data_IF_716800749856
#
_entry.id   IF_716800749856
#
_cell.length_a   1.000
_cell.length_b   1.000
_cell.length_c   1.000
_cell.angle_alpha   90.00
_cell.angle_beta   90.00
_cell.angle_gamma   90.00
#
_symmetry.space_group_name_H-M   'P 1'
#
loop_
_entity.id
_entity.type
_entity.pdbx_description
1 polymer ?
#
# COMPACT_ATOMS: atom_id res chain seq x y z
N UNK A 1 15.52 15.74 -10.32
CA UNK A 1 16.10 15.97 -8.98
C UNK A 1 15.19 14.91 -7.85
N UNK A 2 14.25 15.08 -7.46
CA UNK A 2 13.95 14.56 -6.42
C UNK A 2 13.57 13.32 -6.65
N UNK A 3 13.65 12.02 -7.57
CA UNK A 3 13.92 10.88 -7.78
C UNK A 3 15.05 10.38 -6.73
N UNK A 4 16.32 11.15 -7.30
CA UNK A 4 17.75 10.97 -6.59
C UNK A 4 17.69 11.44 -4.97
N UNK A 5 16.92 12.26 -4.86
CA UNK A 5 17.42 12.22 -3.26
C UNK A 5 16.27 11.66 -2.62
N UNK A 6 14.79 11.29 -3.02
CA UNK A 6 14.11 9.95 -2.39
C UNK A 6 14.76 8.66 -2.07
N UNK A 7 16.08 8.47 -3.34
CA UNK A 7 16.80 7.32 -3.26
C UNK A 7 17.91 7.21 -2.88
N UNK A 8 18.25 8.42 -2.03
CA UNK A 8 19.28 8.68 -1.21
C UNK A 8 18.69 9.10 0.26
N UNK A 9 17.07 8.63 0.30
CA UNK A 9 17.07 8.31 2.02
C UNK A 9 16.48 9.98 2.40
N UNK A 10 16.21 10.48 1.61
CA UNK A 10 15.94 12.00 1.98
C UNK A 10 14.60 12.99 1.47
N UNK A 11 14.05 13.19 2.39
CA UNK A 11 12.65 13.89 2.14
C UNK A 11 12.76 15.45 1.21
N UNK A 12 11.77 15.74 0.49
CA UNK A 12 11.62 16.76 -0.31
C UNK A 12 10.37 17.80 -0.25
N UNK A 13 10.98 18.87 0.76
CA UNK A 13 9.08 19.40 0.82
C UNK A 13 9.32 20.70 -0.23
N UNK A 14 8.17 20.82 -0.92
CA UNK A 14 7.84 21.30 -2.02
C UNK A 14 7.06 22.38 -1.18
N UNK A 15 7.83 23.82 -1.72
CA UNK A 15 7.35 25.04 -1.10
C UNK A 15 6.53 26.09 -2.67
N UNK A 16 5.24 26.22 -2.38
CA UNK A 16 5.21 26.99 -4.00
C UNK A 16 4.03 28.64 -3.35
N UNK A 17 3.93 29.43 -4.19
CA UNK A 17 3.50 30.72 -4.11
C UNK A 17 2.03 30.45 -3.76
N UNK A 18 2.16 31.15 -2.48
CA UNK A 18 0.31 31.29 -2.28
C UNK A 18 -0.21 32.60 -2.90
N UNK A 19 0.17 33.57 -3.03
CA UNK A 19 -0.06 34.86 -3.01
C UNK A 19 0.38 35.60 -4.59
N UNK A 20 -0.79 36.21 -5.12
CA UNK A 20 -0.55 36.78 -6.92
C UNK A 20 0.96 38.11 -6.32
N UNK A 21 1.73 37.55 -7.63
CA UNK A 21 2.99 38.40 -7.41
C UNK A 21 2.71 40.09 -7.98
N UNK A 22 3.05 40.64 -7.03
CA UNK A 22 2.85 42.25 -7.04
C UNK A 22 4.02 42.80 -6.79
N UNK A 23 3.91 44.43 -7.62
CA UNK A 23 5.46 44.67 -7.95
C UNK A 23 5.81 45.92 -6.76
N UNK A 24 6.96 45.58 -6.06
CA UNK A 24 7.77 45.94 -4.71
C UNK A 24 6.68 44.93 -3.48
N UNK A 25 5.74 43.91 -3.41
CA UNK A 25 5.75 43.23 -2.63
C UNK A 25 6.29 41.87 -2.91
N UNK A 26 7.45 41.21 -1.69
CA UNK A 26 7.37 39.73 -1.72
C UNK A 26 6.10 39.16 -1.21
N UNK A 27 6.23 37.80 -2.23
CA UNK A 27 5.22 37.11 -2.38
C UNK A 27 5.44 35.86 -1.65
N UNK A 28 3.98 35.10 -0.90
CA UNK A 28 4.30 34.46 0.45
C UNK A 28 4.54 33.21 -0.44
N UNK A 29 4.89 32.66 0.40
CA UNK A 29 5.54 30.73 0.54
C UNK A 29 4.91 30.32 0.98
N UNK A 30 4.31 28.96 0.84
CA UNK A 30 3.92 27.40 2.03
C UNK A 30 4.87 26.65 1.61
N UNK A 31 4.92 25.71 2.55
CA UNK A 31 5.34 24.02 2.29
C UNK A 31 4.03 23.61 1.72
N UNK A 32 3.88 23.17 0.53
CA UNK A 32 2.42 22.32 0.35
C UNK A 32 2.16 20.93 0.45
N UNK A 33 3.61 20.47 0.52
CA UNK A 33 3.85 19.14 0.36
C UNK A 33 5.14 18.73 0.60
N UNK A 34 5.10 17.69 1.86
CA UNK A 34 6.84 16.96 1.58
C UNK A 34 6.39 15.68 0.95
N UNK A 35 7.62 15.31 0.18
CA UNK A 35 7.69 13.81 -0.65
C UNK A 35 8.37 13.22 0.69
N UNK A 36 8.37 12.00 0.69
CA UNK A 36 8.93 11.03 1.53
C UNK A 36 9.41 9.30 0.35
N UNK A 37 10.02 8.68 1.45
CA UNK A 37 10.17 7.49 0.43
C UNK A 37 8.44 6.71 0.38
N UNK A 38 8.44 6.89 1.28
CA UNK A 38 6.96 6.30 1.67
C UNK A 38 5.27 6.88 1.28
N UNK A 39 5.54 7.87 0.64
CA UNK A 39 4.60 8.65 -0.50
C UNK A 39 4.90 9.08 -1.57
N UNK A 40 5.69 9.01 -2.33
CA UNK A 40 5.86 8.84 -3.45
C UNK A 40 4.63 8.66 -4.24
N UNK A 41 4.12 9.47 -5.41
CA UNK A 41 3.08 9.73 -6.07
C UNK A 41 3.18 9.74 -7.53
N UNK A 42 4.40 10.08 -7.46
CA UNK A 42 4.42 10.13 -9.19
C UNK A 42 4.74 9.16 -9.95
N UNK A 43 4.36 8.39 -10.79
CA UNK A 43 4.37 6.98 -11.48
C UNK A 43 5.83 6.65 -12.13
N UNK A 44 6.51 8.10 -12.72
CA UNK A 44 7.85 7.68 -12.97
C UNK A 44 8.67 7.30 -11.82
N UNK A 45 8.42 7.61 -10.54
CA UNK A 45 9.51 7.21 -9.35
C UNK A 45 8.82 6.12 -8.51
N UNK A 46 7.92 5.67 -9.33
CA UNK A 46 7.21 4.13 -8.52
C UNK A 46 7.42 2.91 -9.81
N UNK A 47 7.88 1.89 -9.06
CA UNK A 47 7.50 0.81 -9.90
C UNK A 47 6.05 0.53 -9.93
N UNK A 48 5.76 0.43 -10.99
CA UNK A 48 3.93 -0.04 -11.31
C UNK A 48 3.65 -1.24 -10.79
N UNK A 49 4.64 -2.01 -11.04
CA UNK A 49 4.09 -3.07 -10.35
C UNK A 49 4.53 -3.70 -9.11
N UNK A 50 4.94 -2.89 -8.36
CA UNK A 50 5.07 -3.38 -6.41
C UNK A 50 4.04 -1.88 -5.80
N UNK A 51 4.09 -2.50 -4.40
CA UNK A 51 3.06 -1.63 -3.66
C UNK A 51 4.33 -0.69 -3.10
N UNK A 52 4.19 0.45 -2.80
CA UNK A 52 4.95 1.39 -1.71
C UNK A 52 4.66 1.88 -0.33
N UNK A 53 5.04 0.79 0.29
CA UNK A 53 4.26 1.17 1.36
C UNK A 53 4.55 1.98 2.67
N UNK A 54 4.40 3.27 3.04
CA UNK A 54 4.57 3.52 4.38
C UNK A 54 3.86 2.73 5.47
N UNK A 55 4.68 2.47 6.41
CA UNK A 55 4.31 1.90 7.63
C UNK A 55 4.41 2.29 9.41
N UNK A 56 3.90 2.23 10.06
CA UNK A 56 4.47 2.45 11.81
C UNK A 56 3.97 1.32 12.60
N UNK A 57 5.07 1.10 13.61
CA UNK A 57 5.35 0.11 14.81
C UNK A 57 4.89 0.43 16.48
N UNK A 58 4.02 -0.19 16.77
CA UNK A 58 3.87 0.17 18.40
C UNK A 58 3.97 -0.63 19.28
N UNK A 59 5.06 -0.98 20.39
CA UNK A 59 4.41 -2.16 21.16
C UNK A 59 3.88 -1.65 22.87
N UNK A 60 2.92 -2.31 23.19
CA UNK A 60 2.38 -1.89 24.52
C UNK A 60 1.21 -3.43 24.74
N UNK A 61 0.98 -3.28 26.06
CA UNK A 61 0.24 -4.36 26.55
C UNK A 61 1.31 -5.38 26.07
N UNK A 62 2.67 -5.91 26.26
CA UNK A 62 2.87 -7.32 25.76
C UNK A 62 2.87 -7.80 24.33
N UNK A 63 2.28 -6.77 23.24
CA UNK A 63 1.95 -6.88 22.29
C UNK A 63 2.66 -6.04 21.04
N UNK A 64 3.17 -6.19 19.54
CA UNK A 64 3.63 -5.44 18.72
C UNK A 64 2.71 -5.38 17.96
N UNK A 65 2.16 -3.73 17.40
CA UNK A 65 1.19 -3.44 16.31
C UNK A 65 1.94 -3.06 15.08
N UNK A 66 1.41 -3.38 13.89
CA UNK A 66 1.91 -2.99 13.00
C UNK A 66 0.47 -2.29 12.10
N UNK A 67 1.25 -1.18 11.51
CA UNK A 67 -0.07 -0.74 10.26
C UNK A 67 0.39 0.08 9.30
N UNK A 68 0.18 -0.30 8.08
CA UNK A 68 0.86 0.29 6.60
C UNK A 68 -0.13 0.61 6.14
N UNK A 69 0.30 1.08 4.63
CA UNK A 69 -0.66 2.11 4.17
C UNK A 69 -0.12 2.43 2.92
N UNK A 70 -0.80 1.50 1.58
CA UNK A 70 -0.33 2.21 0.25
C UNK A 70 -0.91 3.31 -0.16
N UNK A 71 -0.45 4.83 0.24
CA UNK A 71 -1.20 6.25 -0.25
C UNK A 71 -1.13 6.42 -1.38
N UNK A 72 -0.98 5.34 -2.80
CA UNK A 72 -1.41 5.52 -3.88
C UNK A 72 -2.52 4.76 -3.97
N UNK A 73 -3.19 3.83 -3.57
CA UNK A 73 -3.98 3.11 -4.07
C UNK A 73 -5.26 3.08 -2.49
N UNK A 74 -4.79 3.50 -1.63
CA UNK A 74 -5.98 3.79 -0.30
C UNK A 74 -5.97 2.48 -0.03
N UNK A 75 -5.39 1.36 -0.09
CA UNK A 75 -5.15 0.42 0.49
C UNK A 75 -4.33 0.85 2.51
N UNK A 76 -5.17 0.31 3.44
CA UNK A 76 -4.83 0.50 4.81
C UNK A 76 -5.14 -0.48 5.74
N UNK A 77 -3.85 -1.40 6.02
CA UNK A 77 -3.74 -2.18 6.96
C UNK A 77 -3.20 -2.07 8.25
N UNK A 78 -3.98 -2.73 9.36
CA UNK A 78 -3.14 -3.34 10.76
C UNK A 78 -2.71 -4.82 10.64
N UNK A 79 -2.40 -5.30 11.94
CA UNK A 79 -2.13 -6.09 12.56
C UNK A 79 -1.29 -6.24 14.25
N UNK A 80 -1.33 -7.23 14.91
CA UNK A 80 -0.54 -7.28 15.90
C UNK A 80 0.47 -9.14 16.07
N UNK A 81 1.55 -8.84 16.74
CA UNK A 81 2.24 -9.51 17.05
C UNK A 81 2.58 -10.29 18.57
N UNK A 82 2.76 -11.29 19.09
CA UNK A 82 3.09 -11.37 20.28
C UNK A 82 4.58 -11.37 20.23
N UNK A 83 5.09 -11.36 19.38
CA UNK A 83 6.77 -11.07 19.58
C UNK A 83 7.23 -10.93 18.57
N UNK A 84 8.94 -9.98 18.77
CA UNK A 84 9.34 -9.67 17.56
C UNK A 84 9.82 -10.20 16.13
N UNK A 85 10.20 -11.94 16.23
CA UNK A 85 10.36 -12.53 14.97
C UNK A 85 8.94 -12.60 14.34
N UNK A 86 8.07 -12.58 14.62
CA UNK A 86 6.54 -12.75 13.92
C UNK A 86 6.48 -11.03 13.29
N UNK A 87 6.74 -10.10 13.55
CA UNK A 87 7.16 -8.83 13.51
C UNK A 87 8.06 -8.97 12.17
N UNK A 88 9.22 -9.13 12.41
CA UNK A 88 10.54 -9.32 11.21
C UNK A 88 10.07 -10.13 10.05
N UNK A 89 9.39 -11.06 9.96
CA UNK A 89 8.88 -11.86 9.05
C UNK A 89 8.05 -11.04 8.44
N UNK A 90 7.28 -10.34 9.16
CA UNK A 90 5.96 -10.08 8.08
C UNK A 90 6.88 -8.56 7.92
N UNK A 91 7.46 -7.74 8.33
CA UNK A 91 8.03 -6.77 8.04
C UNK A 91 9.25 -6.89 6.40
N UNK A 92 9.27 -7.99 6.14
CA UNK A 92 10.39 -8.67 5.21
C UNK A 92 8.69 -9.29 3.90
N UNK A 93 7.72 -9.67 4.54
CA UNK A 93 6.49 -9.29 3.48
C UNK A 93 6.31 -8.14 2.68
N UNK A 94 5.91 -7.17 3.86
CA UNK A 94 5.64 -5.89 3.38
C UNK A 94 6.12 -5.22 3.05
N UNK A 95 7.89 -5.42 3.15
CA UNK A 95 8.98 -4.38 2.79
C UNK A 95 8.44 -2.95 2.87
N UNK A 96 7.98 -1.95 3.94
CA UNK A 96 7.70 -1.07 3.72
C UNK A 96 8.80 0.16 3.11
N UNK A 97 9.15 1.08 2.49
CA UNK A 97 9.99 2.15 2.25
C UNK A 97 10.08 2.96 3.18
N UNK A 98 9.17 2.97 4.29
CA UNK A 98 9.66 3.79 5.72
C UNK A 98 8.58 3.48 6.64
N UNK A 99 9.37 2.97 7.80
CA UNK A 99 8.59 2.63 8.81
C UNK A 99 9.23 3.88 10.46
N UNK A 100 7.96 3.89 10.74
CA UNK A 100 7.75 5.04 11.61
C UNK A 100 7.92 4.36 13.27
N UNK A 101 8.66 4.83 13.86
CA UNK A 101 8.38 3.95 15.71
C UNK A 101 8.32 5.15 16.40
N UNK A 102 7.76 5.44 17.42
CA UNK A 102 7.54 6.88 18.33
C UNK A 102 9.27 6.47 18.92
N UNK A 103 9.77 7.68 19.10
CA UNK A 103 10.85 8.21 19.69
C UNK A 103 11.35 7.65 21.23
N UNK A 104 10.25 7.46 22.05
CA UNK A 104 10.06 7.10 22.98
C UNK A 104 10.50 4.96 23.44
N UNK A 105 10.24 4.75 21.95
CA UNK A 105 10.53 3.64 21.55
C UNK A 105 11.61 2.79 20.86
N UNK A 106 12.85 4.13 20.71
CA UNK A 106 14.00 3.57 20.20
C UNK A 106 15.01 2.55 20.29
N UNK A 107 14.82 1.90 21.85
CA UNK A 107 15.55 0.66 21.92
C UNK A 107 14.89 -0.44 21.27
N UNK A 108 13.65 -0.17 21.12
CA UNK A 108 13.01 -1.62 20.41
C UNK A 108 12.83 -1.86 19.53
N UNK A 109 12.99 -0.49 18.42
CA UNK A 109 12.78 -0.66 16.86
C UNK A 109 13.79 -0.01 15.72
N UNK A 110 14.56 0.91 16.64
CA UNK A 110 15.94 1.91 15.68
C UNK A 110 17.00 0.83 14.57
N UNK A 111 16.76 -0.83 15.23
CA UNK A 111 17.94 -1.14 14.28
C UNK A 111 16.81 -2.46 13.07
N UNK A 112 15.62 -1.82 12.97
CA UNK A 112 14.70 -2.31 12.40
C UNK A 112 14.73 -1.71 10.43
N UNK A 113 15.20 -1.92 9.90
CA UNK A 113 15.14 -1.89 8.40
C UNK A 113 14.22 -0.80 7.98
N UNK A 114 14.49 0.43 7.56
CA UNK A 114 13.78 1.53 6.87
C UNK A 114 13.22 2.52 8.22
N UNK A 115 13.09 2.14 9.24
CA UNK A 115 13.10 2.64 10.88
C UNK A 115 13.38 3.98 10.92
N UNK A 116 12.45 4.82 11.24
CA UNK A 116 12.43 6.15 11.52
C UNK A 116 11.77 6.64 13.06
N UNK A 117 12.50 7.45 13.16
CA UNK A 117 11.68 8.32 15.14
C UNK A 117 10.78 8.88 14.52
N UNK A 118 9.65 8.67 15.29
CA UNK A 118 8.52 9.78 14.87
C UNK A 118 7.96 10.36 16.41
N UNK A 119 7.35 11.03 16.25
CA UNK A 119 6.85 11.98 17.99
C UNK A 119 5.44 10.75 18.86
N UNK A 120 6.09 10.46 19.76
CA UNK A 120 5.72 9.50 20.77
C UNK A 120 4.15 9.89 21.15
N UNK A 121 3.37 11.45 20.82
CA UNK A 121 2.52 11.44 20.76
C UNK A 121 1.57 11.33 20.00
N UNK A 122 1.72 10.94 18.91
CA UNK A 122 1.24 10.63 17.88
C UNK A 122 0.93 8.64 17.75
N UNK A 123 1.75 8.10 18.84
CA UNK A 123 0.68 6.82 18.69
C UNK A 123 -0.22 6.38 20.38
N UNK A 124 -0.23 7.19 20.75
CA UNK A 124 -1.19 7.88 22.20
C UNK A 124 -2.77 6.79 21.62
N UNK A 125 -2.50 5.88 21.91
CA UNK A 125 -3.67 4.97 21.37
C UNK A 125 -5.28 5.70 21.50
N UNK A 126 -5.64 6.41 22.40
CA UNK A 126 -6.70 7.26 22.87
C UNK A 126 -7.21 8.39 21.59
N UNK A 127 -5.76 8.82 21.32
CA UNK A 127 -5.65 10.13 20.25
C UNK A 127 -5.55 9.40 18.76
N UNK A 128 -5.23 8.16 18.56
CA UNK A 128 -5.15 7.52 17.38
C UNK A 128 -6.34 7.07 17.23
N UNK A 129 -6.99 6.24 18.06
CA UNK A 129 -8.36 5.85 18.32
C UNK A 129 -9.50 6.92 17.64
N UNK A 130 -9.43 7.62 18.28
CA UNK A 130 -10.17 9.20 17.62
C UNK A 130 -9.68 9.88 17.03
N UNK A 131 -8.78 10.12 16.11
CA UNK A 131 -8.22 9.98 14.51
C UNK A 131 -8.90 9.53 13.65
N UNK A 132 -8.51 8.21 13.80
CA UNK A 132 -9.32 6.97 12.57
C UNK A 132 -10.59 7.26 12.94
N UNK A 133 -11.32 7.45 14.03
CA UNK A 133 -13.00 7.52 14.32
C UNK A 133 -13.27 8.43 13.09
N UNK A 134 -12.39 9.76 13.68
CA UNK A 134 -12.92 11.02 12.91
C UNK A 134 -12.57 10.74 11.12
N UNK A 135 -11.41 10.43 11.10
CA UNK A 135 -11.41 10.24 9.34
C UNK A 135 -12.16 9.38 8.87
N UNK A 136 -12.56 8.01 9.05
CA UNK A 136 -13.63 7.33 8.92
C UNK A 136 -14.86 7.57 8.95
N UNK A 137 -15.27 8.43 9.23
CA UNK A 137 -16.53 8.90 9.75
C UNK A 137 -17.17 7.63 10.48
N UNK A 138 -17.17 6.97 11.72
CA UNK A 138 -17.05 5.72 12.18
C UNK A 138 -17.91 6.35 13.85
N UNK A 139 -18.23 5.66 14.59
CA UNK A 139 -18.50 5.69 16.49
C UNK A 139 -17.27 4.54 16.85
N UNK A 140 -17.53 3.47 16.21
CA UNK A 140 -16.19 2.61 16.75
C UNK A 140 -15.33 1.85 15.56
N UNK A 141 -14.29 1.30 15.63
CA UNK A 141 -13.51 0.96 15.03
C UNK A 141 -13.59 -0.83 14.90
N UNK A 142 -14.63 -1.35 15.29
CA UNK A 142 -15.35 -2.85 15.33
C UNK A 142 -16.11 -3.06 13.93
N UNK A 143 -16.43 -2.32 12.92
CA UNK A 143 -16.57 -2.44 11.88
C UNK A 143 -15.62 -3.08 10.83
N UNK A 144 -14.26 -2.83 11.21
CA UNK A 144 -13.34 -2.63 10.53
C UNK A 144 -12.90 -3.84 10.55
N UNK A 145 -13.16 -4.36 12.04
CA UNK A 145 -12.77 -5.95 12.64
C UNK A 145 -11.19 -5.39 13.38
N UNK A 146 -11.21 -4.11 13.52
CA UNK A 146 -10.26 -3.46 14.37
C UNK A 146 -9.92 -3.41 16.31
N UNK A 147 -11.43 -3.52 16.49
CA UNK A 147 -11.43 -3.05 18.05
C UNK A 147 -10.68 -3.73 19.22
N UNK A 148 -10.17 -4.47 18.83
CA UNK A 148 -9.13 -5.24 20.04
C UNK A 148 -7.75 -4.69 19.45
N UNK A 149 -7.51 -4.21 18.48
CA UNK A 149 -5.92 -4.45 17.84
C UNK A 149 -5.43 -3.35 18.91
N UNK A 150 -5.65 -3.28 19.91
CA UNK A 150 -4.01 -2.31 20.88
C UNK A 150 -3.48 -1.70 20.27
N UNK A 151 -2.15 -2.01 20.08
CA UNK A 151 -1.03 -1.10 19.61
C UNK A 151 -1.13 -0.93 18.63
N UNK A 152 -2.20 -1.79 17.47
CA UNK A 152 -1.55 -1.67 15.98
C UNK A 152 -2.92 -0.55 15.90
N UNK A 153 -3.54 0.17 16.35
CA UNK A 153 -4.45 1.15 16.43
C UNK A 153 -3.47 2.37 17.13
N UNK A 154 -2.74 2.27 17.54
CA UNK A 154 -1.77 3.40 17.55
C UNK A 154 -0.74 3.33 16.82
N UNK A 155 -0.39 2.27 16.11
CA UNK A 155 0.56 2.38 14.71
C UNK A 155 -0.09 3.04 14.04
N UNK A 156 -1.67 2.81 13.37
CA UNK A 156 -2.56 3.26 12.31
C UNK A 156 -2.38 5.31 12.31
N UNK A 157 -3.18 5.16 13.78
CA UNK A 157 -3.23 6.86 14.06
C UNK A 157 -1.66 7.26 13.93
N UNK A 158 -0.51 6.91 14.31
CA UNK A 158 0.54 7.71 13.60
C UNK A 158 1.17 7.47 12.12
N UNK A 159 0.16 6.62 11.46
CA UNK A 159 0.43 6.47 9.72
C UNK A 159 -0.81 7.90 9.71
N UNK A 160 -1.57 7.84 10.23
CA UNK A 160 -2.51 8.95 9.28
C UNK A 160 -2.09 9.96 9.87
N UNK A 161 -1.81 10.42 11.68
CA UNK A 161 -0.84 11.79 11.83
C UNK A 161 0.42 12.30 10.79
N UNK A 162 1.29 11.05 10.28
CA UNK A 162 1.81 11.84 10.01
C UNK A 162 1.82 12.36 8.74
N UNK A 163 0.85 11.36 7.45
CA UNK A 163 0.49 11.83 6.31
C UNK A 163 0.19 13.08 6.35
N UNK A 164 -1.31 13.32 7.20
CA UNK A 164 -1.61 14.52 7.60
C UNK A 164 -0.91 15.59 7.42
N UNK A 165 0.15 15.56 8.53
CA UNK A 165 0.70 16.93 9.54
C UNK A 165 1.91 16.91 9.16
N UNK A 166 2.58 15.95 8.90
CA UNK A 166 4.28 15.70 8.87
C UNK A 166 4.25 15.95 7.23
N UNK A 167 4.05 15.30 6.45
CA UNK A 167 3.70 15.20 4.89
C UNK A 167 3.05 16.19 4.15
N UNK A 168 2.09 16.46 4.80
CA UNK A 168 0.74 17.44 4.32
C UNK A 168 -0.07 16.92 3.39
N UNK A 169 -0.24 15.58 2.95
CA UNK A 169 -1.10 14.63 2.28
C UNK A 169 -2.22 14.44 2.43
N UNK A 170 -3.17 14.63 1.26
CA UNK A 170 -4.76 14.70 1.65
C UNK A 170 -4.88 12.69 1.73
N UNK A 171 -5.74 12.36 2.54
CA UNK A 171 -5.84 11.26 2.98
C UNK A 171 -7.57 10.86 2.68
N UNK A 172 -8.10 11.79 1.99
CA UNK A 172 -9.56 11.73 1.92
C UNK A 172 -9.92 9.85 0.89
N UNK A 173 -8.94 9.55 0.15
CA UNK A 173 -8.94 8.07 -0.52
C UNK A 173 -8.84 7.24 0.39
N UNK A 174 -8.28 7.44 1.54
CA UNK A 174 -8.45 6.20 2.39
C UNK A 174 -9.25 5.86 3.13
N UNK A 175 -10.41 5.10 2.55
CA UNK A 175 -11.41 5.05 2.82
C UNK A 175 -11.87 3.59 3.85
N UNK A 176 -11.08 3.02 4.12
CA UNK A 176 -11.49 1.82 4.58
C UNK A 176 -9.99 1.72 5.50
N UNK A 177 -9.94 1.24 6.97
CA UNK A 177 -9.17 0.39 7.65
C UNK A 177 -9.56 -1.26 7.57
N UNK A 178 -8.35 -2.32 7.44
CA UNK A 178 -8.56 -3.09 7.17
C UNK A 178 -7.95 -4.22 8.75
N UNK A 179 -8.81 -4.96 9.39
CA UNK A 179 -7.82 -5.66 10.49
C UNK A 179 -6.82 -6.78 9.39
N UNK A 180 -5.97 -7.53 9.62
CA UNK A 180 -5.49 -8.54 8.40
C UNK A 180 -5.15 -9.69 9.51
N UNK A 181 -5.24 -11.39 10.01
CA UNK A 181 -5.41 -11.78 11.03
C UNK A 181 -3.59 -12.53 9.99
N UNK A 182 -2.91 -13.16 9.81
CA UNK A 182 -1.75 -13.40 9.89
C UNK A 182 -2.02 -15.20 9.57
N UNK A 183 -2.60 -15.22 10.61
CA UNK A 183 -3.08 -17.02 10.98
C UNK A 183 -4.37 -17.59 9.52
N UNK A 184 -4.64 -16.70 8.79
CA UNK A 184 -5.72 -17.08 7.69
C UNK A 184 -4.24 -17.15 6.52
N UNK A 185 -3.39 -17.24 6.62
CA UNK A 185 -2.07 -17.71 5.36
C UNK A 185 -1.50 -18.56 6.17
N UNK A 186 -0.81 -19.16 5.25
CA UNK A 186 0.71 -19.96 5.21
C UNK A 186 1.86 -19.20 5.67
N UNK A 187 2.64 -19.74 7.47
CA UNK A 187 3.67 -18.75 7.56
C UNK A 187 4.55 -19.18 6.70
N UNK A 188 5.31 -18.30 6.48
CA UNK A 188 6.53 -17.97 5.43
C UNK A 188 7.49 -17.31 6.09
N UNK A 189 8.49 -17.46 7.04
CA UNK A 189 9.49 -16.72 7.53
C UNK A 189 10.17 -16.05 6.60
N UNK A 190 11.17 -15.02 7.38
CA UNK A 190 12.29 -14.21 6.10
C UNK A 190 12.97 -14.86 5.55
N UNK A 191 13.50 -15.97 6.25
CA UNK A 191 14.45 -16.44 5.28
C UNK A 191 14.30 -17.64 4.32
N UNK A 192 12.84 -18.26 4.93
CA UNK A 192 11.73 -19.14 3.75
C UNK A 192 11.78 -18.21 2.36
N UNK A 193 10.85 -17.02 3.03
CA UNK A 193 10.50 -15.95 1.51
C UNK A 193 12.51 -16.15 0.76
N UNK A 194 12.89 -15.70 1.46
CA UNK A 194 14.37 -14.99 0.36
C UNK A 194 15.05 -16.40 -0.03
N UNK A 195 15.06 -17.46 0.26
CA UNK A 195 15.50 -18.63 0.05
C UNK A 195 15.00 -19.69 -0.90
N UNK A 196 13.35 -19.49 -0.59
CA UNK A 196 12.54 -19.30 -2.39
C UNK A 196 12.33 -18.52 -2.95
N UNK A 197 13.49 -17.68 -3.44
CA UNK A 197 13.08 -16.40 -3.92
C UNK A 197 12.25 -16.01 -4.46
N UNK A 198 10.84 -15.33 -3.92
CA UNK A 198 9.24 -15.65 -3.83
C UNK A 198 8.78 -14.69 -4.89
N UNK A 199 9.43 -13.64 -4.46
CA UNK A 199 9.35 -12.26 -5.40
C UNK A 199 10.89 -11.41 -5.78
N UNK A 200 12.18 -11.40 -5.08
CA UNK A 200 13.08 -11.35 -5.94
C UNK A 200 14.25 -12.40 -5.71
N UNK A 201 15.18 -12.20 -6.42
CA UNK A 201 16.31 -13.65 -6.43
C UNK A 201 17.04 -13.24 -5.82
N UNK A 202 18.07 -14.15 -4.68
CA UNK A 202 19.50 -13.63 -3.96
C UNK A 202 20.46 -13.16 -5.01
N UNK A 203 20.40 -13.93 -6.56
CA UNK A 203 21.31 -12.69 -7.78
C UNK A 203 20.73 -11.78 -7.53
N UNK A 204 19.71 -10.68 -7.43
CA UNK A 204 19.29 -9.78 -7.37
C UNK A 204 18.02 -9.17 -8.63
N UNK A 205 17.02 -8.63 -8.33
CA UNK A 205 15.88 -8.43 -9.08
C UNK A 205 14.66 -9.52 -9.15
N UNK A 206 13.88 -9.48 -9.83
CA UNK A 206 12.66 -10.43 -9.94
C UNK A 206 12.93 -11.25 -11.35
N UNK A 207 13.20 -11.08 -12.28
CA UNK A 207 13.64 -12.02 -12.80
C UNK A 207 13.99 -13.18 -13.32
N UNK A 208 14.46 -13.71 -12.09
CA UNK A 208 15.42 -15.07 -11.50
C UNK A 208 14.46 -15.60 -10.41
N UNK A 209 12.98 -15.08 -9.88
CA UNK A 209 12.39 -15.53 -9.10
C UNK A 209 10.86 -15.93 -9.32
N UNK A 210 10.42 -16.58 -8.54
CA UNK A 210 9.09 -17.35 -8.61
C UNK A 210 8.37 -16.37 -9.37
N UNK A 211 7.92 -15.10 -8.50
CA UNK A 211 7.08 -13.89 -8.95
C UNK A 211 7.58 -14.04 -10.95
N UNK A 212 9.05 -13.83 -11.06
CA UNK A 212 9.46 -13.35 -12.61
C UNK A 212 9.18 -14.66 -13.43
N UNK A 213 8.76 -15.40 -12.66
CA UNK A 213 8.68 -16.93 -13.77
C UNK A 213 6.90 -16.84 -14.16
N UNK A 214 6.26 -16.57 -13.35
CA UNK A 214 4.43 -16.96 -12.88
C UNK A 214 4.23 -15.37 -13.76
N UNK A 215 4.52 -14.33 -13.31
CA UNK A 215 4.06 -12.91 -13.73
C UNK A 215 3.68 -12.44 -15.34
N UNK A 216 2.24 -12.66 -16.06
CA UNK A 216 2.58 -12.34 -17.41
C UNK A 216 0.94 -11.76 -16.90
N UNK A 217 0.64 -10.82 -16.42
CA UNK A 217 -0.43 -10.26 -15.92
C UNK A 217 -0.22 -9.09 -16.83
N UNK A 218 -1.60 -8.71 -17.27
CA UNK A 218 -1.76 -7.70 -18.31
C UNK A 218 -1.94 -6.05 -17.46
N UNK A 219 -1.92 -5.76 -16.79
CA UNK A 219 -2.35 -4.62 -15.71
C UNK A 219 -1.07 -4.69 -14.56
N UNK A 220 -0.55 -3.33 -14.22
CA UNK A 220 0.58 -3.15 -12.99
C UNK A 220 -0.40 -3.40 -11.78
N UNK A 221 -1.92 -3.39 -11.80
CA UNK A 221 -2.49 -3.51 -10.40
C UNK A 221 -2.97 -5.09 -10.62
N UNK A 222 -2.95 -5.61 -11.69
CA UNK A 222 -2.71 -7.31 -11.26
C UNK A 222 -1.44 -7.89 -10.86
N UNK A 223 -0.11 -7.06 -11.86
CA UNK A 223 1.14 -7.62 -11.28
C UNK A 223 1.20 -7.86 -9.46
N UNK A 224 0.86 -6.59 -8.91
CA UNK A 224 0.36 -6.16 -7.65
C UNK A 224 -0.07 -7.52 -6.67
N UNK A 225 -1.19 -7.80 -7.32
CA UNK A 225 -2.31 -8.22 -6.97
C UNK A 225 -1.41 -9.85 -6.71
N UNK A 226 -0.90 -10.54 -7.79
CA UNK A 226 0.17 -11.70 -7.95
C UNK A 226 1.23 -11.55 -6.86
N UNK A 227 1.56 -10.62 -6.63
CA UNK A 227 2.87 -10.66 -5.76
C UNK A 227 2.17 -10.80 -4.75
N UNK A 228 1.46 -9.76 -3.99
CA UNK A 228 0.50 -10.06 -2.69
C UNK A 228 0.00 -11.60 -2.67
N UNK A 229 -0.61 -12.18 -3.56
CA UNK A 229 -1.08 -13.54 -3.54
C UNK A 229 0.47 -14.44 -3.55
N UNK A 230 1.38 -14.45 -3.88
CA UNK A 230 2.56 -15.49 -4.02
C UNK A 230 3.03 -15.12 -2.29
N UNK A 231 2.64 -13.57 -1.61
CA UNK A 231 3.53 -13.80 -0.24
C UNK A 231 2.49 -13.84 0.61
N UNK A 232 1.20 -14.37 0.04
CA UNK A 232 0.25 -14.29 1.22
C UNK A 232 -0.58 -15.79 0.91
N UNK A 233 0.33 -16.98 0.88
CA UNK A 233 -1.04 -18.53 0.07
C UNK A 233 -2.33 -18.36 1.19
N UNK A 234 -2.93 -18.79 0.57
CA UNK A 234 -4.51 -18.98 1.29
C UNK A 234 -4.47 -20.14 2.07
N UNK A 235 -4.99 -20.13 3.79
CA UNK A 235 -5.26 -21.69 4.16
C UNK A 235 -6.81 -22.04 4.07
N UNK A 236 -7.61 -21.15 3.84
CA UNK A 236 -9.08 -21.46 3.30
C UNK A 236 -9.53 -22.41 1.87
N UNK A 237 -9.37 -23.90 2.20
CA UNK A 237 -10.01 -24.28 1.35
C UNK A 237 -10.52 -23.73 0.37
N UNK A 238 -12.02 -23.10 0.78
CA UNK A 238 -13.12 -22.91 0.12
C UNK A 238 -12.50 -21.47 -1.17
N UNK A 239 -11.67 -20.80 -0.73
CA UNK A 239 -11.33 -19.65 -1.64
C UNK A 239 -10.54 -20.62 -2.50
N UNK A 240 -9.41 -21.22 -2.22
CA UNK A 240 -8.52 -21.68 -3.02
C UNK A 240 -8.92 -22.51 -4.32
N UNK A 241 -10.24 -23.49 -3.88
CA UNK A 241 -10.97 -23.93 -4.49
C UNK A 241 -11.30 -23.36 -5.77
N UNK A 242 -12.44 -22.29 -4.92
CA UNK A 242 -12.65 -21.00 -6.51
C UNK A 242 -11.95 -20.50 -7.54
N UNK A 243 -10.82 -20.48 -7.09
CA UNK A 243 -9.42 -19.76 -7.80
C UNK A 243 -9.15 -21.09 -9.00
N UNK A 244 -8.78 -21.93 -8.26
CA UNK A 244 -9.17 -23.36 -9.38
C UNK A 244 -9.84 -23.50 -10.34
N UNK A 245 -11.27 -23.47 -9.52
CA UNK A 245 -12.25 -23.25 -10.64
C UNK A 245 -12.40 -22.00 -11.66
N UNK A 246 -12.30 -20.81 -11.31
CA UNK A 246 -11.81 -19.85 -11.95
C UNK A 246 -10.66 -20.04 -13.10
N UNK A 247 -9.82 -20.77 -12.86
CA UNK A 247 -8.52 -20.75 -14.04
C UNK A 247 -8.84 -22.07 -14.82
N UNK A 248 -9.64 -23.13 -14.19
CA UNK A 248 -10.01 -24.23 -14.96
C UNK A 248 -10.83 -23.69 -16.11
N UNK A 249 -11.86 -23.03 -15.81
CA UNK A 249 -12.88 -22.80 -17.11
C UNK A 249 -12.17 -21.74 -17.95
N UNK A 250 -11.45 -20.70 -17.54
CA UNK A 250 -10.76 -19.85 -18.44
C UNK A 250 -9.64 -20.59 -19.25
N UNK A 251 -9.02 -21.71 -18.80
CA UNK A 251 -7.87 -22.64 -19.56
C UNK A 251 -9.50 -23.26 -21.00
N UNK A 252 -10.33 -23.69 -20.09
CA UNK A 252 -11.00 -24.71 -20.83
C UNK A 252 -11.73 -23.55 -22.32
N UNK A 253 -11.61 -22.35 -21.93
CA UNK A 253 -11.95 -21.77 -22.86
C UNK A 253 -10.62 -20.47 -23.41
N UNK A 254 -10.13 -21.31 -24.36
CA UNK A 254 -8.86 -20.28 -24.36
C UNK A 254 -8.93 -19.45 -25.48
N UNK A 255 -10.08 -19.27 -25.85
CA UNK A 255 -10.21 -18.35 -27.30
C UNK A 255 -10.94 -16.69 -26.30
N UNK A 256 -11.65 -17.23 -25.23
CA UNK A 256 -12.42 -16.47 -24.58
C UNK A 256 -11.20 -15.62 -23.56
N UNK A 257 -10.38 -16.76 -23.47
CA UNK A 257 -9.39 -15.89 -22.10
C UNK A 257 -8.39 -15.38 -23.15
N UNK A 258 -8.15 -15.39 -24.32
CA UNK A 258 -7.81 -14.70 -25.09
C UNK A 258 -8.42 -12.57 -25.19
N UNK A 259 -9.31 -12.97 -25.33
CA UNK A 259 -10.34 -11.63 -25.73
C UNK A 259 -10.12 -11.00 -24.16
N UNK A 260 -10.46 -11.71 -23.22
CA UNK A 260 -10.60 -11.15 -21.65
C UNK A 260 -8.98 -10.22 -21.69
N UNK A 261 -8.12 -11.20 -21.89
CA UNK A 261 -6.42 -10.23 -21.84
C UNK A 261 -6.17 -9.31 -22.93
N UNK A 262 -6.61 -9.49 -24.44
CA UNK A 262 -6.71 -8.02 -25.34
C UNK A 262 -7.58 -6.94 -24.52
N UNK A 263 -8.45 -7.12 -23.51
CA UNK A 263 -9.45 -6.05 -23.29
C UNK A 263 -8.66 -5.55 -21.85
N UNK A 264 -8.31 -6.47 -20.86
CA UNK A 264 -7.32 -6.00 -20.09
C UNK A 264 -6.19 -5.36 -20.12
N UNK A 265 -5.48 -5.63 -21.40
CA UNK A 265 -4.05 -4.95 -22.03
C UNK A 265 -4.42 -3.10 -22.13
N UNK A 266 -5.58 -2.55 -22.34
CA UNK A 266 -6.45 -1.74 -22.60
C UNK A 266 -6.46 -0.97 -21.36
N UNK A 267 -6.53 -1.91 -20.28
CA UNK A 267 -7.15 -1.11 -18.89
C UNK A 267 -5.60 -0.95 -18.39
N UNK A 268 -5.73 0.87 -17.58
CA UNK A 268 -4.40 1.02 -17.44
C UNK A 268 -4.53 0.98 -15.95
N UNK A 269 -3.38 1.57 -14.78
CA UNK A 269 -3.71 1.33 -13.91
C UNK A 269 -4.52 2.26 -12.93
N UNK A 270 -5.74 1.71 -12.82
CA UNK A 270 -7.18 2.14 -12.50
C UNK A 270 -7.26 2.72 -11.46
N UNK A 271 -6.32 1.73 -10.12
CA UNK A 271 -6.21 2.40 -8.54
C UNK A 271 -5.37 3.05 -8.51
N UNK A 272 -4.53 3.44 -9.17
CA UNK A 272 -3.34 4.69 -8.80
C UNK A 272 -3.72 6.12 -9.46
N UNK A 273 -4.68 5.98 -10.34
CA UNK A 273 -4.93 6.84 -11.47
C UNK A 273 -6.46 7.42 -10.50
N UNK A 274 -7.20 6.42 -9.89
CA UNK A 274 -8.47 7.03 -9.39
C UNK A 274 -7.79 7.61 -7.40
N UNK A 275 -6.79 7.66 -7.16
CA UNK A 275 -6.35 8.01 -5.93
C UNK A 275 -5.71 9.37 -6.59
N UNK A 276 -5.04 9.56 -7.26
CA UNK A 276 -4.17 10.53 -7.69
C UNK A 276 -5.47 11.70 -8.19
N UNK A 277 -6.56 11.53 -8.59
CA UNK A 277 -7.60 11.96 -9.82
C UNK A 277 -8.61 12.30 -7.74
N UNK A 278 -8.52 11.25 -6.75
CA UNK A 278 -8.99 11.75 -5.73
C UNK A 278 -8.40 13.09 -4.51
N UNK A 279 -6.80 12.41 -4.76
CA UNK A 279 -6.32 13.38 -3.93
C UNK A 279 -5.84 15.13 -4.74
N UNK A 280 -6.35 15.07 -6.35
CA UNK A 280 -6.71 16.91 -6.96
C UNK A 280 -5.23 16.53 -7.22
N UNK A 281 -4.07 15.40 -7.42
CA UNK A 281 -2.75 15.76 -8.19
C UNK A 281 -3.08 14.82 -9.63
N UNK A 282 -4.05 14.36 -9.74
CA UNK A 282 -4.67 14.15 -10.96
C UNK A 282 -4.10 15.46 -12.12
N UNK A 283 -4.17 14.55 -13.45
CA UNK A 283 -4.36 15.99 -14.49
C UNK A 283 -5.35 15.19 -15.73
N UNK A 284 -5.45 15.97 -17.02
CA UNK A 284 -6.26 15.29 -18.18
C UNK A 284 -5.94 13.91 -18.13
N UNK A 285 -4.82 13.63 -18.57
CA UNK A 285 -4.68 12.55 -19.29
C UNK A 285 -4.79 11.46 -18.20
N UNK A 286 -4.86 11.73 -16.74
CA UNK A 286 -5.37 10.74 -16.14
C UNK A 286 -6.80 10.26 -16.03
N UNK A 287 -7.96 11.51 -16.22
CA UNK A 287 -9.17 11.41 -16.35
C UNK A 287 -9.25 10.50 -17.77
N UNK A 288 -8.67 11.14 -19.24
CA UNK A 288 -8.86 9.93 -20.15
C UNK A 288 -8.39 8.71 -20.05
N UNK A 289 -7.29 8.19 -19.27
CA UNK A 289 -6.87 7.21 -19.20
C UNK A 289 -7.96 6.41 -18.11
N UNK A 290 -8.67 6.68 -17.31
CA UNK A 290 -10.07 6.20 -16.23
C UNK A 290 -10.86 6.08 -17.49
N UNK A 291 -11.09 6.99 -18.32
CA UNK A 291 -12.54 7.17 -19.21
C UNK A 291 -12.02 5.62 -20.46
N UNK A 292 -10.88 5.86 -20.97
CA UNK A 292 -10.15 4.26 -21.86
C UNK A 292 -10.53 3.38 -21.02
N UNK A 293 -10.04 3.19 -19.21
CA UNK A 293 -9.85 1.81 -19.03
C UNK A 293 -11.56 1.35 -18.42
N UNK A 294 -12.59 2.37 -18.35
CA UNK A 294 -13.58 2.27 -17.73
C UNK A 294 -14.53 1.72 -18.98
N UNK A 295 -14.36 2.40 -20.56
CA UNK A 295 -15.14 1.63 -21.21
C UNK A 295 -14.85 0.53 -21.81
N UNK A 296 -13.31 -0.40 -21.28
CA UNK A 296 -13.77 -1.89 -21.80
C UNK A 296 -14.17 -2.67 -20.46
N UNK A 297 -14.98 -2.28 -19.59
CA UNK A 297 -15.66 -3.18 -18.19
C UNK A 297 -16.23 -3.49 -19.05
N UNK A 298 -17.42 -3.57 -19.99
CA UNK A 298 -18.82 -3.58 -20.48
C UNK A 298 -18.56 -4.94 -21.52
N UNK A 299 -17.12 -4.76 -21.82
CA UNK A 299 -16.55 -5.84 -23.22
C UNK A 299 -16.41 -6.95 -22.01
N UNK A 300 -15.34 -6.74 -20.99
CA UNK A 300 -14.77 -7.43 -20.33
C UNK A 300 -16.00 -8.65 -19.24
N UNK A 301 -17.01 -7.92 -19.08
CA UNK A 301 -17.99 -8.60 -18.20
C UNK A 301 -18.36 -9.47 -19.64
N UNK A 302 -19.16 -9.17 -20.91
CA UNK A 302 -19.71 -9.89 -21.93
C UNK A 302 -18.93 -11.04 -21.94
N UNK A 303 -17.30 -10.77 -22.15
CA UNK A 303 -16.21 -12.16 -21.78
C UNK A 303 -16.02 -12.87 -20.98
N UNK A 304 -16.57 -12.56 -20.39
CA UNK A 304 -17.25 -13.36 -18.70
C UNK A 304 -18.07 -14.50 -18.26
N UNK A 305 -19.09 -13.47 -18.94
CA UNK A 305 -20.56 -14.22 -18.80
C UNK A 305 -20.45 -15.24 -20.10
N UNK A 306 -19.93 -15.07 -21.19
CA UNK A 306 -19.69 -16.62 -21.83
C UNK A 306 -18.90 -17.53 -21.60
N UNK A 307 -18.31 -17.57 -20.30
CA UNK A 307 -17.37 -18.56 -19.09
C UNK A 307 -18.71 -19.43 -18.55
N UNK A 308 -19.89 -19.06 -18.41
CA UNK A 308 -21.04 -19.43 -17.95
C UNK A 308 -20.89 -18.90 -16.39
#
# INVERSE_FOLDING_TARGET
YIAKLIKAGKRVAIAEQTTEPKPGKIVEREVTQIISAGTVDDLNLLDAERPNYLAAVCQAGGRIGLAFVEHTTGEFRLTEFKDRGALEDELARVRPSELLFSDEQAAAFDTLPAAQEYDGFAFLRDQADYALRQHFQVQSLDGFGCGDFGPAISAAGAVLHYLETQLRRKVDHLRSLAAYRTEQFVLIDAASQANLDLVTSRSGGVKHSLLGALDRTATPMGARKLRDWLLHPLRDLGALVARQDAIAALIDQPFVLSQIRDSLREVRDIERTLSRLSQGSGNARDLKALEASLRRVPEIRGHLEALG
#
